data_IF_643857197399
#
_entry.id   IF_643857197399
#
_cell.length_a   1.000
_cell.length_b   1.000
_cell.length_c   1.000
_cell.angle_alpha   90.00
_cell.angle_beta   90.00
_cell.angle_gamma   90.00
#
_symmetry.space_group_name_H-M   'P 1'
#
loop_
_entity.id
_entity.type
_entity.pdbx_description
1 polymer ?
#
# COMPACT_ATOMS: atom_id res chain seq x y z
N UNK A 1 -22.37 54.48 44.70
CA UNK A 1 -23.07 53.45 43.39
C UNK A 1 -21.46 53.16 42.48
N UNK A 2 -20.82 51.82 42.86
CA UNK A 2 -19.53 51.35 41.90
C UNK A 2 -20.12 49.75 41.60
N UNK A 3 -20.32 49.93 40.21
CA UNK A 3 -20.25 48.18 39.76
C UNK A 3 -18.77 47.82 39.51
N UNK A 4 -18.53 46.73 39.68
CA UNK A 4 -17.40 46.40 39.24
C UNK A 4 -17.34 45.61 38.27
N UNK A 5 -16.79 45.54 37.23
CA UNK A 5 -16.92 45.35 35.67
C UNK A 5 -15.86 44.25 36.01
N UNK A 6 -16.42 42.76 36.31
CA UNK A 6 -15.39 41.99 36.19
C UNK A 6 -15.05 40.95 34.92
N UNK A 7 -14.19 41.40 34.08
CA UNK A 7 -13.88 40.84 32.71
C UNK A 7 -13.27 39.38 32.70
N UNK A 8 -14.14 38.33 32.65
CA UNK A 8 -13.87 36.82 32.50
C UNK A 8 -12.87 36.80 31.15
N UNK A 9 -11.76 36.73 31.27
CA UNK A 9 -11.03 36.24 30.04
C UNK A 9 -11.04 34.83 29.73
N UNK A 10 -11.83 34.13 29.43
CA UNK A 10 -11.72 32.44 29.21
C UNK A 10 -10.91 32.34 27.84
N UNK A 11 -10.00 32.08 28.22
CA UNK A 11 -8.68 30.93 27.41
C UNK A 11 -9.21 29.81 26.78
N UNK A 12 -9.44 29.95 25.45
CA UNK A 12 -9.42 29.11 24.61
C UNK A 12 -8.33 28.14 24.40
N UNK A 13 -8.44 27.34 25.29
CA UNK A 13 -7.30 26.08 24.49
C UNK A 13 -7.46 25.95 22.65
N UNK A 14 -7.00 26.20 22.11
CA UNK A 14 -6.84 25.37 21.29
C UNK A 14 -6.38 24.02 21.00
N UNK A 15 -6.75 22.53 20.76
CA UNK A 15 -6.32 21.70 21.06
C UNK A 15 -6.34 21.25 19.58
N UNK A 16 -5.04 21.44 18.86
CA UNK A 16 -4.40 20.86 17.80
C UNK A 16 -4.47 19.32 17.70
N UNK A 17 -4.96 18.92 17.00
CA UNK A 17 -5.21 17.43 17.04
C UNK A 17 -3.78 17.20 15.85
N UNK A 18 -3.19 17.04 16.28
CA UNK A 18 -1.27 16.17 15.36
C UNK A 18 -1.83 15.15 15.17
N UNK A 19 -2.63 14.85 13.94
CA UNK A 19 -2.93 13.64 13.19
C UNK A 19 -1.06 12.96 13.61
N UNK A 20 -0.81 12.06 14.08
CA UNK A 20 0.56 11.28 14.12
C UNK A 20 0.36 10.28 13.28
N UNK A 21 0.26 10.19 11.91
CA UNK A 21 0.83 9.32 11.01
C UNK A 21 1.26 7.93 11.68
N UNK A 22 1.37 6.70 11.22
CA UNK A 22 1.86 5.18 11.71
C UNK A 22 2.95 5.38 10.83
N UNK A 23 4.26 5.42 11.52
CA UNK A 23 5.81 4.61 10.67
C UNK A 23 5.34 3.05 10.25
N UNK A 24 4.98 2.85 9.18
CA UNK A 24 5.34 1.71 8.52
C UNK A 24 7.11 1.03 8.37
N UNK A 25 7.30 -0.42 8.18
CA UNK A 25 8.63 -0.71 8.09
C UNK A 25 8.67 -1.59 6.82
N UNK A 26 9.41 -1.18 5.87
CA UNK A 26 9.96 -1.69 4.44
C UNK A 26 11.63 -1.93 4.33
N UNK A 27 11.60 -2.97 4.26
CA UNK A 27 13.13 -3.77 4.08
C UNK A 27 13.57 -3.53 5.96
N UNK A 28 13.31 -2.96 6.56
CA UNK A 28 13.77 -2.43 7.80
C UNK A 28 13.67 -0.99 7.99
N UNK A 29 13.83 -0.24 6.75
CA UNK A 29 13.74 1.10 6.59
C UNK A 29 12.43 1.66 7.54
N UNK A 30 12.02 2.40 8.26
CA UNK A 30 10.73 3.01 8.32
C UNK A 30 10.25 4.50 7.58
N UNK A 31 9.42 3.98 7.21
CA UNK A 31 8.74 5.07 6.18
C UNK A 31 7.54 5.90 6.79
N UNK A 32 6.57 7.47 6.12
CA UNK A 32 5.43 7.50 6.20
C UNK A 32 4.81 6.81 4.98
N UNK A 33 3.85 6.17 5.12
CA UNK A 33 2.88 5.76 3.93
C UNK A 33 2.23 7.49 3.09
N UNK A 34 1.99 8.76 3.65
CA UNK A 34 2.25 10.05 2.90
C UNK A 34 3.16 10.17 2.14
N UNK A 35 4.59 9.71 2.29
CA UNK A 35 5.49 9.99 1.23
C UNK A 35 6.39 8.74 0.59
N UNK A 36 6.05 7.59 0.58
CA UNK A 36 6.59 7.05 0.02
C UNK A 36 5.11 5.66 0.21
N UNK A 37 6.03 4.48 -1.20
CA UNK A 37 5.18 3.36 -1.35
C UNK A 37 6.39 2.11 -1.00
N UNK A 38 5.85 1.17 -0.31
CA UNK A 38 7.07 -0.04 -0.03
C UNK A 38 6.01 -0.95 -1.15
N UNK A 39 7.39 -1.68 -2.08
CA UNK A 39 6.76 -2.84 -2.75
C UNK A 39 7.60 -3.94 -2.70
N UNK A 40 6.71 -5.07 -2.53
CA UNK A 40 7.18 -6.29 -2.09
C UNK A 40 8.44 -6.77 -0.69
N UNK A 41 7.70 -5.41 0.12
CA UNK A 41 8.76 -5.48 1.39
C UNK A 41 10.49 -4.28 1.27
N UNK A 42 10.63 -4.88 -0.37
CA UNK A 42 12.19 -4.68 -0.96
C UNK A 42 12.71 -3.02 -1.37
N UNK A 43 11.49 -2.34 -1.97
CA UNK A 43 11.83 -1.20 -2.48
C UNK A 43 10.86 0.01 -2.00
N UNK A 44 11.31 1.12 -1.52
CA UNK A 44 10.55 2.43 -1.22
C UNK A 44 10.30 3.28 -2.48
N UNK A 45 9.39 3.79 -3.01
CA UNK A 45 9.78 4.75 -4.04
C UNK A 45 8.96 5.97 -3.60
N UNK A 46 9.45 7.11 -3.28
CA UNK A 46 8.74 8.22 -3.67
C UNK A 46 7.55 8.52 -3.98
N UNK A 47 6.59 9.67 -2.76
CA UNK A 47 5.69 10.00 -3.62
C UNK A 47 5.71 11.47 -3.89
N UNK A 48 5.74 11.86 -5.38
CA UNK A 48 6.17 13.18 -6.01
C UNK A 48 5.09 14.00 -6.61
N UNK A 49 4.95 15.25 -6.09
CA UNK A 49 3.88 15.83 -6.18
C UNK A 49 2.31 15.31 -5.98
N UNK A 50 2.27 14.31 -5.22
CA UNK A 50 0.83 13.32 -4.98
C UNK A 50 1.06 12.23 -6.14
N UNK A 51 1.81 11.95 -6.73
CA UNK A 51 2.02 11.58 -8.22
C UNK A 51 2.67 9.94 -7.32
N UNK A 52 2.26 9.12 -7.01
CA UNK A 52 2.61 7.84 -6.49
C UNK A 52 3.87 7.24 -7.89
N UNK A 53 5.31 6.67 -7.46
CA UNK A 53 5.83 6.25 -8.45
C UNK A 53 5.75 4.81 -8.35
N UNK A 54 6.06 4.12 -9.55
CA UNK A 54 6.09 2.75 -9.12
C UNK A 54 7.55 2.11 -9.23
N UNK A 55 7.76 1.14 -9.24
CA UNK A 55 9.28 0.63 -9.09
C UNK A 55 9.36 -0.24 -10.80
N UNK A 56 10.31 0.16 -11.64
CA UNK A 56 10.85 -0.36 -12.43
C UNK A 56 12.22 -0.92 -12.36
N UNK A 57 12.86 -1.90 -12.18
CA UNK A 57 14.28 -2.56 -11.92
C UNK A 57 14.51 -2.04 -10.19
N UNK A 58 15.50 -0.91 -10.48
CA UNK A 58 16.05 -0.42 -9.45
C UNK A 58 15.17 1.03 -9.43
N UNK A 59 14.92 1.76 -10.51
CA UNK A 59 14.39 2.71 -10.38
C UNK A 59 13.06 2.76 -9.92
N UNK A 60 12.29 4.28 -9.66
CA UNK A 60 11.22 4.77 -9.62
C UNK A 60 10.69 5.72 -10.79
N UNK A 61 9.54 5.10 -10.78
CA UNK A 61 9.35 6.09 -12.18
C UNK A 61 7.94 6.57 -12.40
N UNK A 62 7.39 7.65 -12.63
CA UNK A 62 6.10 8.79 -12.66
C UNK A 62 5.17 7.87 -13.95
N UNK A 63 4.30 7.04 -13.69
CA UNK A 63 3.58 5.89 -14.67
C UNK A 63 2.39 6.77 -15.83
N UNK A 64 2.77 8.48 -15.26
CA UNK A 64 1.82 8.89 -16.32
C UNK A 64 2.74 9.27 -16.90
N UNK A 65 4.41 9.14 -17.28
CA UNK A 65 5.15 10.21 -18.10
C UNK A 65 5.80 8.94 -18.75
N UNK A 66 6.18 7.62 -17.76
CA UNK A 66 7.02 6.76 -18.43
C UNK A 66 6.44 4.86 -18.30
N UNK A 67 6.51 3.94 -19.00
CA UNK A 67 5.99 2.56 -18.78
C UNK A 67 7.54 1.84 -18.58
N UNK A 68 6.98 0.93 -17.75
CA UNK A 68 7.34 -0.27 -17.56
C UNK A 68 7.33 -1.76 -18.41
N UNK A 69 8.57 -1.89 -19.25
CA UNK A 69 8.38 -3.13 -19.87
C UNK A 69 9.96 -3.78 -19.83
N UNK A 70 10.01 -4.79 -19.46
CA UNK A 70 11.22 -6.05 -19.00
C UNK A 70 12.01 -5.29 -18.24
N UNK A 71 11.89 -4.72 -17.17
CA UNK A 71 12.32 -3.93 -16.23
C UNK A 71 13.21 -2.56 -16.48
N UNK A 72 12.68 -2.26 -18.35
CA UNK A 72 13.27 -0.86 -18.64
C UNK A 72 12.48 -0.04 -19.06
N UNK A 73 12.31 1.42 -18.60
CA UNK A 73 11.68 2.27 -18.46
C UNK A 73 11.93 2.84 -20.07
N UNK A 74 10.49 3.09 -20.76
CA UNK A 74 10.36 3.56 -21.99
C UNK A 74 9.23 4.62 -21.86
N UNK A 75 9.52 5.91 -22.67
CA UNK A 75 8.93 7.05 -22.10
C UNK A 75 7.46 6.40 -22.85
N UNK A 76 6.16 6.98 -22.03
CA UNK A 76 4.94 6.85 -22.88
C UNK A 76 4.52 7.48 -23.51
N UNK A 77 4.26 7.34 -24.65
CA UNK A 77 3.59 8.20 -25.94
C UNK A 77 2.28 8.04 -26.36
N UNK A 78 1.34 9.05 -25.72
CA UNK A 78 0.27 8.67 -26.02
C UNK A 78 -0.54 8.82 -27.65
N UNK A 79 0.76 9.43 -28.04
CA UNK A 79 0.51 9.80 -29.43
C UNK A 79 0.58 9.05 -30.59
N UNK A 80 1.34 7.58 -30.24
CA UNK A 80 1.34 6.35 -30.71
C UNK A 80 0.16 5.45 -30.73
N UNK A 81 -0.95 5.93 -31.44
CA UNK A 81 -1.96 5.32 -31.44
C UNK A 81 -2.24 3.45 -31.16
N UNK A 82 -1.69 2.47 -30.71
CA UNK A 82 -1.55 1.32 -30.58
C UNK A 82 -0.45 0.87 -30.13
N UNK A 83 0.49 1.98 -28.95
CA UNK A 83 1.32 1.28 -28.42
C UNK A 83 1.10 0.45 -27.34
N UNK A 84 0.37 -0.49 -27.47
CA UNK A 84 0.45 -1.76 -26.70
C UNK A 84 1.43 -2.08 -25.87
N UNK A 85 1.95 -1.73 -24.27
CA UNK A 85 2.66 -2.77 -24.03
C UNK A 85 2.50 -4.17 -23.28
N UNK A 86 3.89 -4.88 -23.55
CA UNK A 86 3.53 -6.15 -22.98
C UNK A 86 3.85 -6.03 -21.74
N UNK A 87 2.33 -7.13 -21.28
CA UNK A 87 2.98 -7.38 -19.49
C UNK A 87 2.16 -9.03 -19.29
N UNK A 88 3.68 -9.58 -19.36
CA UNK A 88 3.59 -11.19 -19.55
C UNK A 88 3.27 -11.39 -20.85
N UNK A 89 2.25 -12.71 -20.91
CA UNK A 89 1.54 -12.76 -22.34
C UNK A 89 0.36 -11.90 -22.69
N UNK A 90 0.34 -10.59 -22.10
CA UNK A 90 -0.86 -9.62 -22.71
C UNK A 90 -0.55 -8.67 -22.99
N UNK A 91 -0.99 -7.63 -24.02
CA UNK A 91 -1.28 -6.75 -24.07
C UNK A 91 -1.90 -5.79 -23.41
N UNK A 92 -1.53 -4.53 -22.93
CA UNK A 92 -2.25 -3.49 -22.27
C UNK A 92 -2.15 -2.06 -22.79
N UNK A 93 -3.42 -1.74 -22.66
CA UNK A 93 -2.88 0.20 -22.67
C UNK A 93 -2.83 0.75 -21.51
N UNK A 94 -1.58 1.35 -21.80
CA UNK A 94 -0.72 1.99 -20.06
C UNK A 94 -1.90 3.02 -20.00
N UNK A 95 -2.62 3.85 -20.34
CA UNK A 95 -3.85 4.46 -20.28
C UNK A 95 -4.46 4.31 -19.03
N UNK A 96 -5.30 2.48 -19.42
CA UNK A 96 -5.65 2.08 -18.54
C UNK A 96 -5.45 0.61 -17.21
N UNK A 97 -3.99 0.71 -17.59
CA UNK A 97 -3.98 -0.14 -16.72
C UNK A 97 -2.03 -0.15 -16.61
N UNK A 98 -2.02 -0.81 -15.00
CA UNK A 98 0.00 -0.62 -14.95
C UNK A 98 0.12 -2.44 -14.86
N UNK A 99 1.62 -2.46 -15.72
CA UNK A 99 1.82 -4.08 -15.22
C UNK A 99 2.78 -4.14 -14.19
N UNK A 100 3.14 -5.01 -13.09
CA UNK A 100 4.01 -5.19 -12.00
C UNK A 100 4.56 -6.46 -12.29
N UNK A 101 5.45 -6.49 -12.19
CA UNK A 101 6.49 -7.50 -11.98
C UNK A 101 6.38 -8.22 -13.59
N UNK A 102 6.46 -7.53 -15.01
CA UNK A 102 6.08 -8.06 -16.33
C UNK A 102 5.16 -8.91 -16.02
N UNK A 103 3.96 -9.45 -15.24
CA UNK A 103 3.13 -10.51 -15.61
C UNK A 103 1.89 -9.91 -15.03
N UNK A 104 1.91 -9.33 -13.93
CA UNK A 104 0.48 -8.70 -13.09
C UNK A 104 0.06 -7.20 -13.69
N UNK A 105 -1.09 -7.43 -14.15
CA UNK A 105 -2.42 -6.31 -14.52
C UNK A 105 -3.01 -5.86 -13.47
N UNK A 106 -2.64 -4.11 -13.14
CA UNK A 106 -4.16 -3.86 -12.32
C UNK A 106 -4.66 -2.50 -13.23
N UNK A 107 -5.86 -2.85 -13.42
CA UNK A 107 -6.71 -1.45 -14.10
C UNK A 107 -6.66 -0.54 -13.35
N UNK A 108 -6.46 0.98 -14.10
CA UNK A 108 -6.80 1.98 -13.84
C UNK A 108 -8.43 2.49 -12.70
N UNK A 109 -8.29 2.40 -11.51
CA UNK A 109 -9.77 2.57 -11.06
C UNK A 109 -9.83 4.18 -10.75
N UNK A 110 -9.59 5.07 -12.09
CA UNK A 110 -10.15 6.61 -11.86
C UNK A 110 -8.28 7.32 -10.99
N UNK A 111 -7.36 6.39 -10.62
CA UNK A 111 -6.06 6.59 -10.16
C UNK A 111 -5.36 5.22 -10.24
N UNK A 112 -4.22 5.63 -10.38
CA UNK A 112 -2.65 4.35 -10.36
C UNK A 112 -3.48 3.35 -8.93
N UNK A 113 -3.70 2.33 -9.78
CA UNK A 113 -3.68 1.45 -8.75
C UNK A 113 -2.61 0.84 -8.65
N UNK A 114 -2.37 -0.08 -7.30
CA UNK A 114 -1.19 -0.93 -6.92
C UNK A 114 -1.12 -2.21 -6.63
N UNK A 115 -0.38 -3.20 -6.68
CA UNK A 115 -0.30 -4.27 -6.16
C UNK A 115 -0.23 -4.80 -4.93
N UNK A 116 -1.25 -5.55 -4.84
CA UNK A 116 -0.73 -5.64 -3.33
C UNK A 116 -1.38 -7.71 -2.99
N UNK A 117 0.17 -8.07 -3.04
CA UNK A 117 -0.34 -9.55 -3.24
C UNK A 117 -0.39 -9.82 -4.58
N UNK A 118 -1.53 -11.13 -4.40
CA UNK A 118 -1.98 -11.07 -6.05
C UNK A 118 -3.51 -10.22 -6.06
N UNK A 119 -3.62 -9.22 -5.10
CA UNK A 119 -4.80 -8.07 -6.24
C UNK A 119 -3.84 -6.93 -6.10
N UNK A 120 -5.29 -5.50 -6.47
CA UNK A 120 -4.99 -4.70 -6.81
C UNK A 120 -5.75 -3.87 -6.20
N UNK A 121 -5.44 -2.74 -5.47
CA UNK A 121 -6.12 -1.39 -4.76
C UNK A 121 -5.98 -0.27 -5.23
N UNK A 122 -6.10 0.79 -4.58
CA UNK A 122 -6.63 1.78 -4.93
C UNK A 122 -6.15 2.60 -3.69
N UNK A 123 -4.38 3.61 -3.67
CA UNK A 123 -3.88 4.07 -2.52
C UNK A 123 -4.96 5.15 -1.94
N UNK A 124 -5.78 5.47 -1.99
CA UNK A 124 -6.65 6.45 -1.84
C UNK A 124 -7.00 6.13 -0.45
N UNK A 125 -7.04 5.30 -0.32
CA UNK A 125 -7.65 4.61 1.12
C UNK A 125 -7.42 3.46 1.61
N UNK A 126 -6.52 2.96 0.71
CA UNK A 126 -6.02 1.60 1.28
C UNK A 126 -4.34 1.77 1.37
N UNK A 127 -3.64 0.69 2.06
CA UNK A 127 -2.18 0.53 2.12
C UNK A 127 -1.92 -0.57 2.13
N UNK A 128 -0.86 -1.05 1.46
CA UNK A 128 -0.48 -2.57 1.54
C UNK A 128 0.36 -2.69 2.66
N UNK A 129 -0.30 -4.44 3.52
CA UNK A 129 0.57 -4.35 4.54
C UNK A 129 1.15 -6.05 4.59
N UNK A 130 1.73 -6.67 4.50
CA UNK A 130 2.15 -8.49 4.78
C UNK A 130 1.45 -8.60 3.32
N UNK A 131 1.54 -8.00 2.16
CA UNK A 131 0.38 -8.38 0.80
C UNK A 131 -0.62 -8.50 1.24
N UNK A 132 -1.53 -7.77 2.25
CA UNK A 132 -3.02 -7.32 2.01
C UNK A 132 -3.37 -6.11 2.50
N UNK A 133 -4.53 -5.66 1.66
CA UNK A 133 -4.84 -4.79 1.23
C UNK A 133 -5.70 -4.16 2.98
N UNK A 134 -5.36 -3.05 3.11
CA UNK A 134 -5.68 -2.96 4.37
C UNK A 134 -6.19 -1.02 4.45
N UNK A 135 -7.33 -0.88 5.28
CA UNK A 135 -7.96 0.77 5.15
C UNK A 135 -7.57 1.48 6.02
N UNK A 136 -7.31 2.66 6.65
CA UNK A 136 -6.71 3.53 7.52
C UNK A 136 -7.33 2.76 8.93
N UNK A 137 -8.31 2.24 8.84
CA UNK A 137 -9.30 1.74 10.49
C UNK A 137 -8.06 0.55 10.47
N UNK A 138 -7.36 -0.22 9.68
CA UNK A 138 -6.46 -1.10 10.12
C UNK A 138 -6.72 -2.45 8.83
N UNK A 139 -5.69 -3.15 9.52
CA UNK A 139 -5.43 -4.03 8.80
C UNK A 139 -6.59 -5.58 9.45
N UNK A 140 -7.95 -5.21 9.35
CA UNK A 140 -8.98 -6.45 9.84
C UNK A 140 -8.30 -7.55 9.77
N UNK A 141 -7.44 -8.72 10.74
CA UNK A 141 -7.15 -9.76 10.44
C UNK A 141 -8.11 -10.93 9.87
N UNK A 142 -7.65 -11.62 8.69
CA UNK A 142 -8.84 -12.77 8.34
C UNK A 142 -9.35 -13.57 9.27
N UNK A 143 -10.52 -13.55 9.31
CA UNK A 143 -11.58 -14.43 9.92
C UNK A 143 -11.20 -15.67 10.06
N UNK A 144 -10.01 -16.29 10.39
CA UNK A 144 -9.46 -17.10 10.87
C UNK A 144 -10.13 -18.27 11.75
N UNK A 145 -10.33 -19.34 11.55
CA UNK A 145 -10.90 -20.83 12.43
C UNK A 145 -10.57 -20.43 13.72
N UNK A 146 -11.17 -20.74 14.86
CA UNK A 146 -10.72 -21.07 16.47
C UNK A 146 -9.43 -22.02 16.21
N UNK A 147 -8.09 -21.37 16.94
CA UNK A 147 -6.62 -22.16 16.96
C UNK A 147 -5.88 -21.89 15.75
N UNK A 148 -6.41 -20.92 14.30
CA UNK A 148 -5.54 -20.57 13.56
C UNK A 148 -5.40 -18.84 13.90
N UNK A 149 -3.80 -18.63 13.27
CA UNK A 149 -3.83 -17.16 13.43
C UNK A 149 -3.11 -16.52 11.50
N UNK A 150 -4.01 -15.31 11.41
CA UNK A 150 -3.37 -14.69 10.27
C UNK A 150 -1.96 -13.99 10.28
N UNK A 151 -1.62 -15.03 9.01
CA UNK A 151 -0.20 -14.24 8.47
C UNK A 151 -0.02 -14.28 7.10
N UNK A 152 0.14 -13.07 6.63
CA UNK A 152 -0.10 -12.70 5.76
C UNK A 152 -1.88 -12.86 5.51
N UNK A 153 -1.82 -13.28 3.86
CA UNK A 153 -2.94 -13.99 2.74
C UNK A 153 -3.56 -15.01 3.41
N UNK A 154 -2.62 -15.98 5.00
CA UNK A 154 -2.91 -17.12 4.84
C UNK A 154 -3.27 -17.44 6.52
N UNK A 155 -4.44 -17.97 7.01
CA UNK A 155 -4.35 -18.68 8.10
C UNK A 155 -3.33 -20.37 8.63
N UNK A 156 -2.46 -19.74 9.18
CA UNK A 156 -1.51 -21.00 9.67
C UNK A 156 -1.82 -21.23 10.80
N UNK A 157 -1.55 -22.23 11.30
CA UNK A 157 -1.25 -22.91 12.89
C UNK A 157 -0.60 -22.40 13.16
N UNK A 158 -0.60 -22.37 14.62
CA UNK A 158 0.66 -21.99 15.68
C UNK A 158 2.15 -23.09 15.49
N UNK A 159 1.70 -23.92 15.32
CA UNK A 159 2.47 -25.12 15.01
C UNK A 159 3.22 -25.18 13.75
N UNK A 160 3.11 -24.72 13.08
CA UNK A 160 3.47 -24.40 11.43
C UNK A 160 4.72 -23.59 11.94
N UNK A 161 5.13 -22.76 12.87
CA UNK A 161 6.37 -21.76 13.11
C UNK A 161 6.68 -22.31 14.68
N UNK A 162 6.71 -23.17 15.47
CA UNK A 162 7.31 -23.83 16.38
C UNK A 162 6.36 -24.92 16.55
N UNK A 163 6.37 -26.46 16.21
CA UNK A 163 5.96 -27.51 15.88
C UNK A 163 6.00 -28.11 17.35
N UNK A 164 6.97 -27.69 18.21
CA UNK A 164 7.89 -27.65 19.72
C UNK A 164 6.66 -26.99 21.19
N UNK A 165 5.82 -25.97 20.22
CA UNK A 165 5.13 -25.20 20.95
C UNK A 165 4.43 -25.67 22.15
N UNK A 166 4.23 -25.31 23.36
CA UNK A 166 2.75 -25.85 24.56
C UNK A 166 1.68 -25.52 24.21
N UNK A 167 1.27 -24.30 23.20
CA UNK A 167 -0.24 -24.68 22.79
C UNK A 167 -0.56 -25.24 21.23
N UNK A 168 0.82 -26.59 20.71
CA UNK A 168 0.38 -27.47 19.49
C UNK A 168 -0.37 -28.52 20.03
N UNK A 169 -2.35 -28.42 19.88
CA UNK A 169 -3.43 -29.24 19.78
C UNK A 169 -3.38 -29.63 18.24
N UNK A 170 -3.14 -30.66 17.97
CA UNK A 170 -3.17 -30.81 16.77
C UNK A 170 -4.60 -31.32 16.33
N UNK A 171 -5.24 -30.68 15.23
CA UNK A 171 -6.75 -30.11 14.74
C UNK A 171 -6.96 -31.71 14.29
N UNK A 172 -8.80 -31.88 14.85
CA UNK A 172 -9.08 -33.34 14.85
C UNK A 172 -9.24 -33.26 13.13
N UNK A 173 -8.93 -34.69 12.41
CA UNK A 173 -9.13 -34.79 11.12
C UNK A 173 -10.72 -35.09 10.35
#
# INVERSE_FOLDING_TARGET
>A
MARILSVVFIALAACSIVATEDLLSCSGSRYFPSQYTCYDDTQLCPILNGTITLPCGLACYDPNQYSCSDLTLEFYNPNVSNALNECGFSQYDPSKAVCFDGFFLCPRMGTVTLKCGATCYTPSNHYCALAQDCVADGCEPLPCCPGLIAVASKCRSLCDFNPNGPNCIPLPR
#
